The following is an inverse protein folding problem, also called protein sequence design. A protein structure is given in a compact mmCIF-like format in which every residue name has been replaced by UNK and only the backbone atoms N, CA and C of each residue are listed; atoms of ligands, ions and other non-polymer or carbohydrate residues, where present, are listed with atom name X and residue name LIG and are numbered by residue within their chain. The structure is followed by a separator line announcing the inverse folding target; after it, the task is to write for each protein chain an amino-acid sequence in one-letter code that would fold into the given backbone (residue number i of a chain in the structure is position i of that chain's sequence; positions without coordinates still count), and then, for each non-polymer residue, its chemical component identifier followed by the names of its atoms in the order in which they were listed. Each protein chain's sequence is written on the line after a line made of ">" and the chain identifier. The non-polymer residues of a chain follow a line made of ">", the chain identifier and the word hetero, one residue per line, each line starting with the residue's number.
data_IF_927715244355
#
_entry.id   IF_927715244355
#
_cell.length_a   1.000
_cell.length_b   1.000
_cell.length_c   1.000
_cell.angle_alpha   90.00
_cell.angle_beta   90.00
_cell.angle_gamma   90.00
#
_symmetry.space_group_name_H-M   'P 1'
#
loop_
_entity.id
_entity.type
_entity.pdbx_description
1 polymer ?
#
# COMPACT_ATOMS: atom_id res chain seq x y z
N UNK A 1 18.75 13.24 8.48
CA UNK A 1 19.08 11.69 8.33
C UNK A 1 20.42 11.07 7.51
N UNK A 2 21.43 9.61 8.06
CA UNK A 2 22.30 9.60 7.48
C UNK A 2 22.30 8.26 6.52
N UNK A 3 22.56 8.64 5.06
CA UNK A 3 22.58 7.63 4.41
C UNK A 3 23.06 6.22 4.80
N UNK A 4 22.31 5.19 4.31
CA UNK A 4 23.18 4.00 4.94
C UNK A 4 22.59 3.10 5.99
N UNK A 5 22.35 3.76 6.45
CA UNK A 5 21.80 3.04 7.73
C UNK A 5 20.00 2.45 7.74
N UNK A 6 20.08 1.18 8.32
CA UNK A 6 18.51 0.42 8.00
C UNK A 6 17.90 1.03 9.05
N UNK A 7 17.12 2.28 8.34
CA UNK A 7 16.10 2.67 9.24
C UNK A 7 14.98 1.74 9.70
N UNK A 8 14.18 1.41 8.78
CA UNK A 8 13.59 0.52 9.02
C UNK A 8 14.19 -0.78 10.00
N UNK A 9 14.80 -1.51 9.70
CA UNK A 9 15.89 -2.52 10.55
C UNK A 9 15.65 -1.88 12.20
N UNK A 10 15.81 -1.03 12.37
CA UNK A 10 16.12 -0.18 13.59
C UNK A 10 15.07 0.65 13.87
N UNK A 11 13.86 0.83 13.10
CA UNK A 11 12.27 1.04 14.04
C UNK A 11 12.07 -0.04 14.12
N UNK A 12 11.83 -1.23 13.77
CA UNK A 12 11.16 -2.47 13.73
C UNK A 12 11.71 -2.58 14.78
N UNK A 13 12.68 -2.71 15.96
CA UNK A 13 13.03 -3.42 17.03
C UNK A 13 11.92 -1.64 17.98
N UNK A 14 11.85 -1.01 17.58
CA UNK A 14 11.22 0.07 18.89
C UNK A 14 10.16 0.55 18.51
N UNK A 15 9.38 0.02 17.20
CA UNK A 15 8.11 0.45 16.81
C UNK A 15 7.05 -0.81 16.40
N UNK A 16 5.78 -1.12 16.56
CA UNK A 16 5.05 -2.69 16.23
C UNK A 16 5.04 -2.57 14.68
N UNK A 17 5.60 -3.52 14.16
CA UNK A 17 5.12 -4.26 12.95
C UNK A 17 3.84 -4.64 12.91
N UNK A 18 3.09 -4.86 12.16
CA UNK A 18 2.21 -5.05 11.36
C UNK A 18 1.63 -6.07 10.28
N UNK A 19 0.68 -6.99 10.57
CA UNK A 19 0.25 -7.89 9.52
C UNK A 19 -0.28 -7.37 8.52
N UNK A 20 -0.01 -7.12 7.35
CA UNK A 20 -0.84 -6.31 6.27
C UNK A 20 -1.00 -7.79 5.56
N UNK A 21 -2.42 -7.71 4.56
CA UNK A 21 -2.16 -8.38 3.57
C UNK A 21 -2.11 -7.57 2.16
N UNK A 22 -1.34 -8.23 1.41
CA UNK A 22 -1.17 -7.40 -0.11
C UNK A 22 -1.78 -8.25 -1.23
N UNK A 23 -2.81 -7.92 -1.82
CA UNK A 23 -2.95 -8.33 -3.51
C UNK A 23 -2.49 -7.59 -4.41
N UNK A 24 -1.31 -8.11 -4.99
CA UNK A 24 -0.67 -8.23 -6.26
C UNK A 24 -1.78 -8.43 -7.56
N UNK A 25 -1.62 -7.07 -8.39
CA UNK A 25 -2.24 -6.67 -9.43
C UNK A 25 -1.74 -7.98 -10.42
N UNK A 26 -2.56 -8.73 -10.94
CA UNK A 26 -2.70 -10.28 -11.80
C UNK A 26 -2.66 -9.75 -13.16
N UNK A 27 -3.51 -9.31 -13.49
CA UNK A 27 -4.32 -9.35 -15.10
C UNK A 27 -5.58 -8.12 -14.87
N UNK A 28 -5.89 -7.49 -16.42
CA UNK A 28 -7.71 -7.19 -16.40
C UNK A 28 -7.68 -7.75 -17.47
N UNK A 29 -9.05 -8.43 -17.12
CA UNK A 29 -9.60 -9.10 -18.00
C UNK A 29 -11.04 -8.48 -18.80
N UNK A 30 -11.65 -8.62 -19.95
CA UNK A 30 -12.86 -8.20 -20.02
C UNK A 30 -14.21 -8.99 -20.02
N UNK A 31 -15.26 -8.96 -18.94
CA UNK A 31 -16.14 -10.09 -18.79
C UNK A 31 -16.81 -10.09 -20.32
N UNK A 32 -18.24 -10.67 -19.61
CA UNK A 32 -19.19 -10.70 -21.01
C UNK A 32 -19.97 -9.31 -21.11
N UNK A 33 -20.25 -8.23 -19.99
CA UNK A 33 -21.18 -7.64 -20.08
C UNK A 33 -19.91 -6.37 -20.29
N UNK A 34 -18.95 -6.87 -20.97
CA UNK A 34 -17.91 -5.87 -22.02
C UNK A 34 -17.09 -4.85 -20.68
N UNK A 35 -16.97 -5.30 -19.41
CA UNK A 35 -16.60 -4.90 -18.73
C UNK A 35 -15.32 -4.84 -18.20
N UNK A 36 -14.38 -4.32 -17.66
CA UNK A 36 -13.16 -4.66 -17.63
C UNK A 36 -12.34 -4.37 -16.21
N UNK A 37 -12.59 -6.14 -15.36
CA UNK A 37 -12.21 -6.30 -14.00
C UNK A 37 -10.76 -6.46 -13.76
N UNK A 38 -10.39 -6.04 -12.58
CA UNK A 38 -8.72 -6.36 -11.55
C UNK A 38 -9.03 -7.54 -11.18
N UNK A 39 -7.79 -8.64 -11.96
CA UNK A 39 -7.66 -10.12 -11.09
C UNK A 39 -6.19 -9.46 -10.51
N UNK A 40 -6.59 -10.07 -9.05
CA UNK A 40 -5.43 -9.94 -8.46
C UNK A 40 -4.82 -11.63 -7.89
N UNK A 41 -3.52 -11.15 -7.48
CA UNK A 41 -3.05 -12.93 -6.44
C UNK A 41 -3.93 -13.11 -5.37
N UNK A 42 -3.69 -14.12 -4.98
CA UNK A 42 -4.28 -14.64 -3.36
C UNK A 42 -3.21 -13.48 -2.45
N UNK A 43 -4.13 -13.18 -1.44
CA UNK A 43 -3.47 -12.37 -0.59
C UNK A 43 -1.97 -12.94 0.40
N UNK A 44 -1.22 -12.19 0.31
CA UNK A 44 -0.05 -12.32 0.63
C UNK A 44 0.41 -11.54 2.13
N UNK A 45 0.32 -12.32 3.17
CA UNK A 45 0.80 -11.40 4.16
C UNK A 45 2.36 -10.94 4.28
N UNK A 46 1.94 -9.36 4.68
CA UNK A 46 3.65 -8.78 4.66
C UNK A 46 3.44 -8.22 6.29
N UNK A 47 4.61 -8.16 6.38
CA UNK A 47 4.74 -7.19 7.50
C UNK A 47 5.44 -5.62 7.28
N UNK A 48 4.78 -4.53 8.02
CA UNK A 48 5.38 -3.18 7.94
C UNK A 48 4.80 -2.64 9.15
N UNK A 49 5.11 -1.79 9.15
CA UNK A 49 4.54 -0.71 10.22
C UNK A 49 3.65 0.19 9.51
N UNK A 50 2.52 0.13 10.21
CA UNK A 50 0.97 0.66 9.56
C UNK A 50 1.28 1.90 10.25
N UNK A 51 0.63 3.31 9.84
CA UNK A 51 0.56 4.40 10.46
C UNK A 51 -0.41 5.21 9.55
N UNK A 52 -1.16 5.80 10.58
CA UNK A 52 -1.77 7.37 9.95
C UNK A 52 -1.13 8.22 9.45
N UNK A 53 -1.45 8.83 7.76
CA UNK A 53 -0.57 10.36 7.34
C UNK A 53 -1.34 11.03 8.75
N UNK A 54 -0.14 11.92 8.28
CA UNK A 54 -0.54 13.51 9.40
C UNK A 54 -1.10 14.31 8.50
N UNK A 55 -1.82 14.88 9.05
CA UNK A 55 -2.43 16.00 8.62
C UNK A 55 -2.03 16.99 7.59
N UNK A 56 -0.83 17.34 7.82
CA UNK A 56 -0.05 18.07 6.84
C UNK A 56 0.88 17.77 6.14
N UNK A 57 0.71 16.19 5.83
CA UNK A 57 0.97 15.64 4.53
C UNK A 57 0.06 15.87 3.59
N UNK A 58 -1.67 14.84 4.21
CA UNK A 58 -2.88 15.31 4.05
C UNK A 58 -2.73 16.94 2.40
N UNK A 59 -2.91 17.91 3.26
CA UNK A 59 -3.11 18.81 3.28
C UNK A 59 -1.88 19.34 1.84
N UNK A 60 -0.51 19.37 2.33
CA UNK A 60 0.36 19.38 1.53
C UNK A 60 0.74 18.74 0.64
N UNK A 61 -0.18 17.69 0.09
CA UNK A 61 -0.52 17.04 -1.10
C UNK A 61 -1.88 17.07 -1.57
N UNK A 62 -2.85 18.43 -0.86
CA UNK A 62 -3.81 18.47 -1.90
C UNK A 62 -4.64 17.60 -1.38
N UNK A 63 -4.83 16.46 -0.67
CA UNK A 63 -5.54 15.18 -0.80
C UNK A 63 -6.85 15.63 0.24
N UNK A 64 -7.85 15.27 -0.23
CA UNK A 64 -9.41 15.03 0.43
C UNK A 64 -9.03 14.31 1.83
N UNK A 65 -9.38 15.80 2.58
CA UNK A 65 -9.87 15.28 4.42
C UNK A 65 -10.52 15.04 5.08
N UNK A 66 -11.63 14.18 3.97
CA UNK A 66 -12.52 13.36 4.45
C UNK A 66 -12.62 12.17 4.16
N UNK A 67 -11.02 11.55 3.48
CA UNK A 67 -10.55 10.53 3.58
C UNK A 67 -9.48 10.06 4.40
N UNK A 68 -9.26 8.70 4.62
CA UNK A 68 -8.22 8.21 5.82
C UNK A 68 -7.10 7.68 4.99
N UNK A 69 -6.14 8.16 5.03
CA UNK A 69 -4.81 8.07 4.47
C UNK A 69 -3.81 7.42 5.68
N UNK A 70 -3.24 6.15 5.12
CA UNK A 70 -2.32 5.69 5.81
C UNK A 70 -0.47 5.52 4.98
N UNK A 71 0.29 5.69 5.69
CA UNK A 71 1.46 5.49 5.42
C UNK A 71 2.27 3.82 6.07
N UNK A 72 2.38 3.39 4.80
CA UNK A 72 2.88 1.18 5.43
C UNK A 72 4.76 1.45 4.78
N UNK A 73 5.16 1.58 5.77
CA UNK A 73 6.37 1.36 5.37
C UNK A 73 6.92 -0.34 5.74
N UNK A 74 7.92 -0.97 4.21
CA UNK A 74 7.50 -2.29 4.57
C UNK A 74 8.89 -2.22 3.55
N UNK A 75 9.57 -3.49 3.37
CA UNK A 75 10.85 -4.38 2.91
C UNK A 75 10.34 -4.96 1.38
N UNK A 76 8.97 -4.64 1.57
CA UNK A 76 8.18 -5.99 0.72
C UNK A 76 8.01 -4.99 -0.35
N UNK A 77 8.63 -5.55 -1.83
CA UNK A 77 8.13 -4.64 -3.14
C UNK A 77 6.79 -4.41 -3.59
N UNK A 78 5.96 -3.29 -3.15
CA UNK A 78 4.72 -2.63 -3.71
C UNK A 78 4.83 -1.77 -4.64
N UNK A 79 4.07 -2.41 -5.82
CA UNK A 79 3.07 -1.89 -7.10
C UNK A 79 2.28 -0.28 -6.56
N UNK A 80 3.14 1.01 -6.85
CA UNK A 80 1.73 1.72 -6.60
C UNK A 80 1.12 1.86 -8.44
N UNK A 81 0.46 2.85 -8.64
CA UNK A 81 -0.22 3.54 -9.62
C UNK A 81 0.81 3.28 -10.94
N UNK A 82 0.76 2.73 -12.17
CA UNK A 82 1.17 2.71 -13.08
C UNK A 82 0.71 2.95 -14.56
N UNK A 83 1.39 3.48 -15.65
CA UNK A 83 0.40 3.48 -16.81
C UNK A 83 -0.08 2.57 -17.44
N UNK A 84 -1.03 2.02 -17.55
CA UNK A 84 -1.61 0.87 -18.09
C UNK A 84 -2.06 -0.54 -17.45
N UNK A 85 -1.50 -0.95 -16.12
CA UNK A 85 -1.67 -1.55 -15.01
C UNK A 85 -2.83 -0.85 -13.95
N UNK A 86 -3.28 -1.68 -12.91
CA UNK A 86 -3.88 -1.12 -11.62
C UNK A 86 -2.86 -1.08 -10.74
N UNK A 87 -3.00 -0.74 -9.41
CA UNK A 87 -2.27 -0.79 -8.64
C UNK A 87 -2.12 -1.87 -7.67
N UNK A 88 -0.94 -2.44 -7.08
CA UNK A 88 -1.31 -3.22 -5.68
C UNK A 88 -2.32 -2.95 -5.10
N UNK A 89 -3.21 -3.64 -4.12
CA UNK A 89 -4.22 -3.17 -3.01
C UNK A 89 -3.42 -4.17 -1.66
N UNK A 90 -3.66 -2.92 -0.61
CA UNK A 90 -3.55 -3.60 0.71
C UNK A 90 -4.98 -3.60 1.85
N UNK A 91 -4.53 -4.92 2.76
CA UNK A 91 -5.60 -4.87 3.13
C UNK A 91 -5.81 -4.91 4.93
N UNK A 92 -5.94 -4.54 5.84
CA UNK A 92 -5.91 -4.66 7.09
C UNK A 92 -7.29 -4.55 7.83
N UNK A 93 -7.73 -5.18 9.28
CA UNK A 93 -8.60 -4.94 9.59
C UNK A 93 -9.86 -5.45 8.98
N UNK A 94 -10.28 -6.05 7.91
CA UNK A 94 -11.33 -6.38 7.18
C UNK A 94 -11.63 -5.22 6.39
N UNK A 95 -10.76 -4.39 5.67
CA UNK A 95 -10.27 -2.97 4.94
C UNK A 95 -9.67 -2.65 4.12
N UNK A 96 -9.91 -2.57 2.94
CA UNK A 96 -9.39 -2.51 1.08
C UNK A 96 -9.20 -1.27 1.17
N UNK A 97 -7.36 -0.53 0.99
CA UNK A 97 -6.67 0.20 1.05
C UNK A 97 -6.04 0.39 -0.55
N UNK A 98 -6.18 1.35 -1.04
CA UNK A 98 -5.95 1.48 -2.39
C UNK A 98 -4.26 2.56 -2.38
N UNK A 99 -3.45 1.80 -3.36
CA UNK A 99 -1.97 2.62 -3.29
C UNK A 99 -1.95 3.89 -4.08
N UNK A 100 -2.02 4.83 -3.65
CA UNK A 100 -2.10 6.43 -4.37
C UNK A 100 -0.59 6.94 -4.39
N UNK A 101 0.73 6.57 -3.89
CA UNK A 101 1.72 6.85 -3.82
C UNK A 101 3.21 6.06 -3.36
N UNK A 102 4.10 6.16 -3.80
CA UNK A 102 5.31 5.08 -3.74
C UNK A 102 6.38 6.06 -3.14
N UNK A 103 7.43 6.07 -2.46
CA UNK A 103 8.65 6.41 -2.11
C UNK A 103 9.41 4.97 -1.94
N UNK A 104 10.34 5.31 -3.38
CA UNK A 104 11.14 4.07 -3.22
C UNK A 104 12.48 4.57 -2.61
N UNK A 105 12.55 3.91 -1.17
CA UNK A 105 14.25 4.23 -0.74
C UNK A 105 14.80 2.50 -0.40
N UNK A 106 14.22 1.31 -1.44
CA UNK A 106 15.03 -0.15 -1.55
C UNK A 106 16.40 0.23 -2.16
N UNK A 107 16.92 0.97 -3.21
CA UNK A 107 17.95 1.05 -3.81
C UNK A 107 19.02 1.69 -2.43
N UNK A 108 18.87 2.48 -1.92
CA UNK A 108 19.63 3.47 -0.19
C UNK A 108 19.48 2.21 0.87
N UNK A 109 18.35 2.09 1.42
CA UNK A 109 17.83 1.49 2.43
C UNK A 109 17.19 0.09 3.30
N UNK A 110 17.15 -0.98 1.56
CA UNK A 110 15.69 -1.83 1.48
C UNK A 110 14.27 -2.08 1.56
N UNK A 111 13.91 -0.55 1.54
CA UNK A 111 12.28 -0.37 1.98
C UNK A 111 11.82 0.79 1.15
N UNK A 112 10.48 0.70 1.15
CA UNK A 112 9.55 1.33 0.42
C UNK A 112 8.66 2.20 1.57
N UNK A 113 8.12 3.36 1.05
CA UNK A 113 6.88 3.88 2.00
C UNK A 113 5.75 4.33 0.89
N UNK A 114 4.42 3.43 1.23
CA UNK A 114 3.52 3.40 0.61
C UNK A 114 2.52 4.73 1.08
N UNK A 115 2.48 5.51 0.54
CA UNK A 115 0.85 6.35 0.92
C UNK A 115 -0.12 5.35 0.30
N UNK A 116 -1.40 5.37 1.10
CA UNK A 116 -2.19 4.50 0.86
C UNK A 116 -3.87 5.73 1.40
N UNK A 117 -4.78 5.37 0.93
CA UNK A 117 -6.29 5.52 1.03
C UNK A 117 -7.10 4.69 1.21
N UNK A 118 -7.98 4.83 1.97
CA UNK A 118 -9.09 3.39 2.40
C UNK A 118 -10.12 3.43 1.74
N UNK A 119 -10.20 2.63 0.78
CA UNK A 119 -11.19 2.53 -0.43
C UNK A 119 -12.37 1.58 -0.26
N UNK A 120 -12.69 0.99 1.11
CA UNK A 120 -14.05 0.27 1.66
C UNK A 120 -13.59 -0.76 2.49
N UNK A 121 -14.51 -1.49 2.47
CA UNK A 121 -15.18 -3.00 2.92
C UNK A 121 -13.68 -3.79 1.59
N UNK A 122 -13.03 -4.88 2.74
CA UNK A 122 -12.36 -5.74 1.70
C UNK A 122 -13.36 -7.35 1.94
N UNK A 123 -13.54 -7.93 1.14
CA UNK A 123 -14.49 -8.79 0.76
C UNK A 123 -13.47 -10.10 -0.23
N UNK A 124 -13.17 -11.49 0.70
CA UNK A 124 -12.48 -11.88 -0.07
C UNK A 124 -12.89 -12.98 -0.99
N UNK A 125 -14.15 -12.75 -0.94
CA UNK A 125 -15.03 -12.98 -1.80
C UNK A 125 -15.20 -12.84 -3.77
N UNK A 126 -14.78 -11.35 -3.61
CA UNK A 126 -14.55 -10.70 -4.85
C UNK A 126 -13.25 -10.07 -5.27
N UNK A 127 -12.24 -10.18 -4.11
CA UNK A 127 -10.99 -10.26 -5.03
C UNK A 127 -10.24 -10.41 -6.09
#
# INVERSE_FOLDING_TARGET
>A
MIPGINLLGLAASVIQMQSVGLLRFKARFQNDRGQHINEYYPVETIQGSWQPASESTIRNLGLDASQRYFNLYTARDISGVQRGAAPDLLVLGGKRYDVIGVTDWHALDGWKGILCVEAGPYDPERA
#
